data_IF_578838827746
#
_entry.id   IF_578838827746
#
_cell.length_a   1.000
_cell.length_b   1.000
_cell.length_c   1.000
_cell.angle_alpha   90.00
_cell.angle_beta   90.00
_cell.angle_gamma   90.00
#
_symmetry.space_group_name_H-M   'P 1'
#
loop_
_entity.id
_entity.type
_entity.pdbx_description
1 polymer ?
#
# COMPACT_ATOMS: atom_id res chain seq x y z
N UNK A 1 -7.11 5.73 -17.24
CA UNK A 1 -5.16 5.54 -16.91
C UNK A 1 -5.24 4.12 -16.51
N UNK A 2 -4.17 3.10 -16.38
CA UNK A 2 -3.59 2.50 -15.60
C UNK A 2 -2.11 2.10 -15.96
N UNK A 3 -1.87 3.00 -14.44
CA UNK A 3 -0.60 3.28 -14.15
C UNK A 3 0.18 1.87 -13.76
N UNK A 4 1.83 2.18 -14.16
CA UNK A 4 2.45 0.93 -14.18
C UNK A 4 2.94 1.20 -12.56
N UNK A 5 2.91 2.11 -12.04
CA UNK A 5 3.41 2.23 -10.79
C UNK A 5 2.63 2.77 -9.63
N UNK A 6 1.99 2.82 -8.46
CA UNK A 6 0.90 3.25 -7.45
C UNK A 6 2.20 3.18 -6.18
N UNK A 7 2.29 4.27 -5.59
CA UNK A 7 2.65 4.60 -3.94
C UNK A 7 1.51 5.04 -3.20
N UNK A 8 0.98 3.97 -2.81
CA UNK A 8 -0.02 4.37 -1.80
C UNK A 8 0.40 4.65 -0.13
N UNK A 9 0.05 5.76 0.70
CA UNK A 9 0.58 5.82 1.26
C UNK A 9 -0.77 5.53 2.70
N UNK A 10 -0.58 5.10 3.52
CA UNK A 10 -2.04 4.94 4.44
C UNK A 10 -1.82 5.21 6.21
N UNK A 11 -2.85 5.61 6.65
CA UNK A 11 -2.73 5.48 8.34
C UNK A 11 -3.20 4.54 9.06
N UNK A 12 -4.00 3.80 8.44
CA UNK A 12 -4.57 2.60 8.97
C UNK A 12 -4.17 1.34 8.02
N UNK A 13 -3.43 0.09 8.64
CA UNK A 13 -2.80 -0.44 7.73
C UNK A 13 -4.49 -1.69 7.53
N UNK A 14 -5.13 -1.85 8.16
CA UNK A 14 -6.43 -2.82 8.06
C UNK A 14 -7.28 -2.37 6.64
N UNK A 15 -7.29 -1.14 6.79
CA UNK A 15 -7.83 -0.24 5.08
C UNK A 15 -7.22 -0.53 4.09
N UNK A 16 -5.77 -0.36 4.67
CA UNK A 16 -4.16 -0.39 3.44
C UNK A 16 -4.77 -2.39 2.85
N UNK A 17 -4.60 -3.02 4.09
CA UNK A 17 -4.59 -4.24 3.27
C UNK A 17 -5.90 -4.90 2.38
N UNK A 18 -7.09 -4.22 2.63
CA UNK A 18 -8.17 -4.33 1.98
C UNK A 18 -8.11 -3.92 0.75
N UNK A 19 -7.59 -2.59 0.67
CA UNK A 19 -7.08 -2.00 -0.67
C UNK A 19 -6.32 -2.69 -1.57
N UNK A 20 -5.18 -3.15 -0.72
CA UNK A 20 -4.05 -4.23 -1.58
C UNK A 20 -4.65 -5.06 -2.26
N UNK A 21 -5.19 -6.12 -1.80
CA UNK A 21 -6.57 -6.88 -2.26
C UNK A 21 -6.97 -6.68 -3.37
N UNK A 22 -7.91 -5.59 -3.47
CA UNK A 22 -8.45 -5.09 -4.63
C UNK A 22 -7.67 -4.88 -5.55
N UNK A 23 -6.36 -3.85 -5.62
CA UNK A 23 -5.32 -3.79 -6.69
C UNK A 23 -4.86 -5.01 -6.72
N UNK A 24 -4.54 -5.74 -6.18
CA UNK A 24 -4.29 -7.25 -6.65
C UNK A 24 -5.20 -8.14 -7.85
N UNK A 25 -6.00 -8.05 -7.41
CA UNK A 25 -7.21 -8.45 -7.84
C UNK A 25 -8.00 -7.97 -9.47
N UNK A 26 -6.90 -6.55 -9.55
CA UNK A 26 -6.96 -5.82 -10.59
C UNK A 26 -5.77 -6.01 -11.48
N UNK A 27 -4.41 -6.97 -11.10
CA UNK A 27 -3.65 -7.37 -12.09
C UNK A 27 -2.34 -6.38 -11.45
N UNK A 28 -2.28 -5.49 -10.47
CA UNK A 28 -1.25 -4.89 -9.72
C UNK A 28 -0.73 -5.99 -8.32
N UNK A 29 0.81 -5.83 -8.15
CA UNK A 29 1.58 -6.60 -6.88
C UNK A 29 2.10 -5.25 -5.79
N UNK A 30 1.66 -6.12 -4.71
CA UNK A 30 2.43 -5.10 -3.61
C UNK A 30 3.61 -5.64 -3.70
N UNK A 31 5.26 -4.93 -3.83
CA UNK A 31 6.35 -5.04 -3.73
C UNK A 31 6.97 -4.51 -2.65
N UNK A 32 6.49 -3.73 -1.76
CA UNK A 32 7.24 -3.58 -1.30
C UNK A 32 5.83 -2.31 0.11
N UNK A 33 6.13 -2.68 1.64
CA UNK A 33 5.69 -1.85 2.48
C UNK A 33 6.65 -1.36 3.21
N UNK A 34 6.39 -0.14 3.94
CA UNK A 34 7.31 0.38 4.72
C UNK A 34 6.48 1.20 6.03
N UNK A 35 6.38 0.62 6.84
CA UNK A 35 5.66 1.14 8.02
C UNK A 35 6.87 2.54 8.80
N UNK A 36 6.09 3.60 9.11
CA UNK A 36 7.05 4.68 9.16
C UNK A 36 5.37 5.30 11.22
N UNK A 37 6.83 5.75 11.39
CA UNK A 37 6.41 6.02 12.83
C UNK A 37 6.26 7.59 12.99
N UNK A 38 5.38 7.94 12.51
CA UNK A 38 5.25 9.63 12.27
C UNK A 38 4.41 9.87 13.50
N UNK A 39 3.79 9.07 14.50
CA UNK A 39 3.40 9.39 16.01
C UNK A 39 4.11 8.64 16.82
N UNK A 40 5.31 8.66 17.41
CA UNK A 40 5.90 8.01 18.28
C UNK A 40 5.24 7.98 19.73
N UNK A 41 4.91 6.33 20.45
CA UNK A 41 4.21 6.63 21.54
C UNK A 41 2.83 6.73 21.39
N UNK A 42 2.48 6.45 20.15
CA UNK A 42 0.81 6.32 19.69
C UNK A 42 0.83 4.55 19.47
N UNK A 43 -0.55 4.48 19.11
CA UNK A 43 -0.87 3.07 18.24
C UNK A 43 -1.20 3.29 17.26
N UNK A 44 -0.87 4.46 16.64
CA UNK A 44 -0.63 5.34 14.81
C UNK A 44 0.69 4.55 14.16
N UNK A 45 -0.04 3.86 13.10
CA UNK A 45 0.89 3.29 12.14
C UNK A 45 1.22 3.55 11.10
N UNK A 46 1.58 4.64 9.67
CA UNK A 46 1.44 5.14 8.97
C UNK A 46 2.37 3.98 7.94
N UNK A 47 1.83 4.04 6.85
CA UNK A 47 2.67 2.37 6.08
C UNK A 47 2.78 3.14 4.43
N UNK A 48 3.80 3.22 3.81
CA UNK A 48 3.86 4.00 2.49
C UNK A 48 4.56 2.44 1.78
N UNK A 49 3.15 2.30 0.71
CA UNK A 49 3.64 0.95 0.12
C UNK A 49 3.69 1.20 -1.63
N UNK A 50 4.93 0.40 -1.95
CA UNK A 50 5.01 0.69 -3.56
C UNK A 50 4.16 -0.84 -3.82
N UNK A 51 3.25 -0.19 -5.17
CA UNK A 51 2.66 -1.70 -5.71
C UNK A 51 2.70 -1.05 -7.83
N UNK A 52 3.30 -2.27 -7.86
CA UNK A 52 3.45 -1.86 -9.43
C UNK A 52 2.29 -2.85 -10.31
N UNK A 53 2.05 -2.73 -11.54
CA UNK A 53 1.26 -3.43 -12.45
C UNK A 53 1.75 -4.85 -12.84
N UNK A 54 1.45 -5.77 -12.88
CA UNK A 54 1.94 -7.37 -13.33
C UNK A 54 1.48 -7.37 -14.58
N UNK A 55 2.98 -6.77 -15.71
CA UNK A 55 2.60 -7.10 -16.83
C UNK A 55 2.43 -8.73 -17.17
N UNK A 56 1.44 -9.03 -17.99
CA UNK A 56 1.12 -10.61 -18.30
C UNK A 56 2.07 -10.90 -19.35
#
# INVERSE_FOLDING_TARGET
>A
MSPQKIVHVSCDPATLARDLRILNDLGYKTLEVQPVDMFPQTPHTECVTRIERVKG
#
